data_IF_571261578563
#
_entry.id   IF_571261578563
#
_cell.length_a   1.000
_cell.length_b   1.000
_cell.length_c   1.000
_cell.angle_alpha   90.00
_cell.angle_beta   90.00
_cell.angle_gamma   90.00
#
_symmetry.space_group_name_H-M   'P 1'
#
loop_
_entity.id
_entity.type
_entity.pdbx_description
1 polymer ?
#
# COMPACT_ATOMS: atom_id res chain seq x y z
N UNK A 1 22.10 19.12 -28.74
CA UNK A 1 22.60 17.91 -28.52
C UNK A 1 23.72 17.39 -27.43
N UNK A 2 23.42 16.69 -26.63
CA UNK A 2 24.33 16.24 -25.70
C UNK A 2 25.02 14.52 -26.35
N UNK A 3 26.06 14.85 -26.85
CA UNK A 3 26.74 13.46 -27.28
C UNK A 3 26.49 12.02 -26.00
N UNK A 4 26.81 11.04 -26.84
CA UNK A 4 26.55 9.62 -26.08
C UNK A 4 27.22 9.37 -26.01
N UNK A 5 27.36 8.89 -24.14
CA UNK A 5 28.62 8.31 -23.55
C UNK A 5 29.09 7.23 -23.40
N UNK A 6 30.40 7.02 -23.68
CA UNK A 6 31.18 5.48 -23.90
C UNK A 6 31.44 5.00 -22.57
N UNK A 7 31.36 3.76 -22.36
CA UNK A 7 31.34 3.46 -20.77
C UNK A 7 32.78 3.47 -20.43
N UNK A 8 34.00 3.62 -21.43
CA UNK A 8 34.95 4.33 -20.75
C UNK A 8 35.35 5.73 -20.61
N UNK A 9 34.11 6.64 -20.75
CA UNK A 9 33.91 8.22 -20.88
C UNK A 9 33.37 8.11 -19.01
N UNK A 10 32.41 7.32 -19.46
CA UNK A 10 31.97 6.96 -17.61
C UNK A 10 32.85 6.57 -16.65
N UNK A 11 33.61 6.13 -16.60
CA UNK A 11 34.19 5.40 -15.82
C UNK A 11 35.45 6.45 -15.04
N UNK A 12 35.68 7.19 -16.18
CA UNK A 12 36.69 8.58 -15.32
C UNK A 12 35.75 9.71 -15.14
N UNK A 13 34.52 9.53 -14.87
CA UNK A 13 34.04 11.03 -14.55
C UNK A 13 33.82 10.24 -12.61
N UNK A 14 33.87 11.25 -12.11
CA UNK A 14 33.40 11.44 -10.49
C UNK A 14 32.31 11.82 -10.68
N UNK A 15 30.91 11.55 -10.15
CA UNK A 15 29.86 12.19 -9.45
C UNK A 15 29.07 12.48 -10.53
N UNK A 16 28.98 11.96 -11.34
CA UNK A 16 28.20 12.26 -12.85
C UNK A 16 26.85 11.78 -12.84
N UNK A 17 25.56 12.30 -12.68
CA UNK A 17 24.29 11.25 -12.59
C UNK A 17 23.26 11.78 -13.91
N UNK A 18 22.93 10.36 -14.31
CA UNK A 18 21.93 10.30 -15.57
C UNK A 18 20.73 10.04 -14.93
N UNK A 19 19.40 10.50 -15.81
CA UNK A 19 18.15 10.07 -15.17
C UNK A 19 17.35 9.31 -16.31
N UNK A 20 16.81 8.56 -15.89
CA UNK A 20 16.04 7.07 -16.35
C UNK A 20 14.51 6.90 -15.98
N UNK A 21 13.56 6.90 -16.68
CA UNK A 21 12.30 6.13 -16.36
C UNK A 21 12.43 5.18 -15.61
N UNK A 22 11.30 5.02 -14.61
CA UNK A 22 11.25 4.40 -13.92
C UNK A 22 10.31 2.71 -14.24
N UNK A 23 9.63 2.67 -14.99
CA UNK A 23 9.45 1.74 -16.26
C UNK A 23 10.38 0.88 -16.40
N UNK A 24 11.87 1.70 -16.02
CA UNK A 24 13.00 0.27 -16.32
C UNK A 24 13.37 -0.87 -15.29
N UNK A 25 12.13 -0.75 -14.03
CA UNK A 25 12.13 -1.68 -13.13
C UNK A 25 11.20 -2.17 -13.43
N UNK A 26 10.20 -2.00 -14.37
CA UNK A 26 9.51 -3.38 -15.43
C UNK A 26 9.86 -4.78 -15.48
N UNK A 27 11.38 -4.71 -15.80
CA UNK A 27 11.94 -5.91 -16.43
C UNK A 27 12.23 -6.66 -14.85
N UNK A 28 12.41 -6.35 -13.71
CA UNK A 28 13.36 -6.59 -12.63
C UNK A 28 11.48 -6.78 -11.69
N UNK A 29 10.48 -6.16 -11.64
CA UNK A 29 9.65 -6.43 -10.09
C UNK A 29 8.78 -7.14 -10.54
N UNK A 30 8.78 -8.07 -12.13
CA UNK A 30 7.43 -8.50 -12.16
C UNK A 30 7.70 -10.13 -12.95
N UNK A 31 9.11 -10.26 -13.13
CA UNK A 31 9.22 -11.37 -13.67
C UNK A 31 10.16 -12.68 -13.21
N UNK A 32 10.52 -11.80 -11.98
CA UNK A 32 12.11 -13.01 -11.94
C UNK A 32 12.12 -12.99 -10.13
N UNK A 33 11.97 -14.15 -9.62
CA UNK A 33 12.11 -13.74 -7.60
C UNK A 33 13.58 -13.70 -7.63
N UNK A 34 14.77 -13.83 -8.49
CA UNK A 34 15.70 -13.70 -8.44
C UNK A 34 16.77 -12.06 -8.01
N UNK A 35 15.40 -11.22 -8.83
CA UNK A 35 15.94 -9.93 -8.74
C UNK A 35 15.54 -9.10 -7.46
N UNK A 36 16.06 -8.54 -6.65
CA UNK A 36 15.77 -7.61 -5.66
C UNK A 36 15.91 -6.30 -6.18
N UNK A 37 14.41 -5.53 -5.50
CA UNK A 37 14.57 -4.21 -6.32
C UNK A 37 14.53 -3.49 -4.91
N UNK A 38 15.31 -2.38 -4.10
CA UNK A 38 15.02 -1.32 -3.26
C UNK A 38 13.67 -0.22 -3.67
N UNK A 39 12.58 -0.15 -3.03
CA UNK A 39 11.62 0.70 -3.95
C UNK A 39 11.61 2.23 -3.19
N UNK A 40 13.22 2.21 -2.03
CA UNK A 40 13.13 3.72 -1.37
C UNK A 40 14.24 4.02 -2.97
N UNK A 41 15.44 3.73 -2.96
CA UNK A 41 16.32 4.08 -4.01
C UNK A 41 16.44 3.77 -5.25
N UNK A 42 15.50 2.86 -5.69
CA UNK A 42 15.18 1.86 -6.54
C UNK A 42 16.59 0.99 -7.60
N UNK A 43 17.60 0.83 -6.57
CA UNK A 43 18.62 -0.20 -7.02
C UNK A 43 17.99 -1.51 -7.26
N UNK A 44 18.68 -2.32 -8.02
CA UNK A 44 18.31 -3.41 -8.39
C UNK A 44 19.91 -4.30 -8.45
N UNK A 45 19.54 -5.52 -7.78
CA UNK A 45 20.12 -6.70 -7.54
C UNK A 45 20.08 -7.95 -8.19
N UNK A 46 21.04 -8.43 -8.42
CA UNK A 46 21.03 -9.58 -8.73
C UNK A 46 21.86 -10.67 -8.29
N UNK A 47 21.37 -11.11 -7.21
CA UNK A 47 22.75 -12.35 -5.98
C UNK A 47 23.47 -11.25 -6.02
N UNK A 48 25.03 -11.58 -5.90
CA UNK A 48 26.42 -11.29 -5.69
C UNK A 48 26.81 -10.60 -6.98
N UNK A 49 26.03 -11.41 -7.84
CA UNK A 49 26.84 -11.31 -9.21
C UNK A 49 27.04 -9.18 -9.99
N UNK A 50 25.71 -8.52 -10.08
CA UNK A 50 25.88 -7.55 -9.98
C UNK A 50 24.63 -6.58 -9.52
N UNK A 51 25.16 -5.24 -9.65
CA UNK A 51 23.62 -4.33 -8.89
C UNK A 51 24.09 -3.09 -9.58
N UNK A 52 23.10 -2.77 -9.87
CA UNK A 52 22.76 -1.15 -10.03
C UNK A 52 22.45 -0.20 -9.08
N UNK A 53 23.19 0.52 -8.91
CA UNK A 53 23.09 1.32 -7.27
C UNK A 53 22.12 2.81 -7.89
N UNK A 54 21.58 3.04 -7.30
CA UNK A 54 20.34 4.27 -7.38
C UNK A 54 20.41 5.17 -6.28
N UNK A 55 20.39 6.45 -6.60
CA UNK A 55 20.01 7.38 -5.85
C UNK A 55 18.30 7.99 -5.14
N UNK A 56 17.44 7.21 -5.95
CA UNK A 56 16.26 6.88 -5.49
C UNK A 56 15.75 7.97 -6.77
N UNK A 57 14.28 8.11 -6.76
CA UNK A 57 13.49 8.94 -7.67
C UNK A 57 13.64 10.26 -7.00
N UNK A 58 14.23 11.22 -7.98
CA UNK A 58 13.95 12.45 -8.30
C UNK A 58 12.80 13.51 -8.30
N UNK A 59 11.03 12.63 -8.66
CA UNK A 59 10.14 13.03 -8.94
C UNK A 59 9.20 11.76 -9.50
N UNK A 60 8.31 11.62 -9.38
CA UNK A 60 6.76 10.40 -9.77
C UNK A 60 7.19 9.44 -10.36
N UNK A 61 8.49 9.89 -11.24
CA UNK A 61 8.43 8.52 -12.65
C UNK A 61 9.96 8.51 -12.72
N UNK A 62 10.73 9.24 -12.19
CA UNK A 62 12.47 9.67 -12.89
C UNK A 62 13.19 9.15 -11.29
N UNK A 63 14.45 7.87 -11.94
CA UNK A 63 15.39 7.80 -11.21
C UNK A 63 16.48 8.37 -11.38
N UNK A 64 17.45 8.56 -10.43
CA UNK A 64 18.86 9.40 -10.26
C UNK A 64 19.72 8.05 -10.09
N UNK A 65 20.53 7.87 -11.33
CA UNK A 65 21.53 7.05 -11.49
C UNK A 65 22.94 7.41 -11.45
N UNK A 66 23.95 7.07 -10.14
CA UNK A 66 24.78 7.46 -11.04
C UNK A 66 25.68 7.05 -12.14
N UNK A 67 26.16 7.50 -13.24
CA UNK A 67 26.61 7.30 -14.54
C UNK A 67 27.59 6.01 -14.19
N UNK A 68 28.91 6.46 -13.43
CA UNK A 68 29.89 5.09 -12.78
C UNK A 68 28.94 3.67 -12.83
N UNK A 69 27.90 3.60 -11.50
CA UNK A 69 27.75 2.38 -11.20
C UNK A 69 27.02 1.61 -12.22
N UNK A 70 26.56 2.69 -13.49
CA UNK A 70 25.73 1.84 -14.38
C UNK A 70 26.26 1.11 -15.25
N UNK A 71 27.79 0.99 -15.16
CA UNK A 71 28.62 0.68 -16.08
C UNK A 71 29.55 -0.09 -15.59
N UNK A 72 30.30 0.00 -13.92
CA UNK A 72 31.25 -0.97 -13.54
C UNK A 72 30.59 -1.49 -12.50
N UNK A 73 30.85 -3.05 -13.58
CA UNK A 73 30.29 -3.98 -12.53
C UNK A 73 28.81 -4.21 -12.94
N UNK A 74 28.54 -4.00 -13.82
CA UNK A 74 27.38 -4.27 -14.67
C UNK A 74 27.22 -4.49 -15.81
N UNK A 75 26.72 -5.75 -16.17
CA UNK A 75 26.50 -6.32 -17.49
C UNK A 75 26.12 -5.92 -18.27
N UNK A 76 26.82 -5.65 -20.03
CA UNK A 76 26.28 -4.74 -20.95
C UNK A 76 24.81 -4.48 -21.23
N UNK A 77 24.03 -5.73 -21.12
CA UNK A 77 22.95 -6.27 -22.05
C UNK A 77 21.61 -5.64 -20.63
N UNK A 78 22.19 -5.59 -19.52
CA UNK A 78 21.24 -4.42 -18.39
C UNK A 78 22.26 -2.71 -18.70
N UNK A 79 23.10 -2.40 -19.02
CA UNK A 79 23.48 -1.10 -19.13
C UNK A 79 22.52 -0.65 -20.51
N UNK A 80 22.52 -1.74 -21.18
CA UNK A 80 22.15 -1.28 -23.10
C UNK A 80 20.16 -1.40 -21.93
N UNK A 81 19.53 -2.22 -21.50
CA UNK A 81 18.38 -2.00 -21.14
C UNK A 81 18.20 -0.60 -20.18
N UNK A 82 19.03 -0.42 -19.86
CA UNK A 82 18.79 0.77 -18.61
C UNK A 82 18.69 2.39 -19.55
N UNK A 83 19.59 2.38 -20.74
CA UNK A 83 19.75 3.30 -21.47
C UNK A 83 18.28 3.74 -23.08
N UNK A 84 17.30 2.25 -22.75
CA UNK A 84 16.88 3.10 -23.13
C UNK A 84 15.45 3.64 -22.60
N UNK A 85 15.61 4.28 -21.27
CA UNK A 85 14.49 4.57 -20.39
C UNK A 85 15.62 5.74 -20.22
N UNK A 86 16.61 6.13 -20.75
CA UNK A 86 17.13 7.72 -20.16
C UNK A 86 16.44 8.71 -20.47
N UNK A 87 16.04 9.81 -19.57
CA UNK A 87 15.44 11.30 -19.99
C UNK A 87 16.10 12.08 -20.67
N UNK A 88 15.94 12.80 -21.40
CA UNK A 88 17.04 13.88 -21.89
C UNK A 88 16.89 15.05 -21.33
N UNK A 89 16.22 15.70 -20.68
CA UNK A 89 15.17 16.66 -19.86
C UNK A 89 15.31 16.94 -18.57
N UNK A 90 15.75 16.79 -17.74
CA UNK A 90 15.73 16.97 -16.03
C UNK A 90 15.37 17.95 -15.86
N UNK A 91 14.69 19.26 -16.49
CA UNK A 91 14.42 19.94 -15.65
C UNK A 91 12.50 20.11 -15.45
N UNK A 92 11.76 19.15 -16.41
CA UNK A 92 10.55 19.21 -16.81
C UNK A 92 9.74 17.84 -16.05
N UNK A 93 9.96 17.76 -14.80
CA UNK A 93 9.86 16.48 -14.10
C UNK A 93 8.06 17.07 -13.57
N UNK A 94 7.60 15.81 -13.56
CA UNK A 94 6.25 15.56 -13.10
C UNK A 94 6.20 15.72 -11.25
N UNK A 95 5.77 16.67 -10.91
CA UNK A 95 5.32 16.96 -9.38
C UNK A 95 4.75 16.06 -8.68
N UNK A 96 5.01 15.33 -7.86
CA UNK A 96 4.39 14.07 -7.34
C UNK A 96 5.02 13.58 -6.18
N UNK A 97 4.61 12.74 -5.38
CA UNK A 97 5.24 11.59 -4.32
C UNK A 97 5.12 10.40 -5.28
N UNK A 98 6.40 9.56 -5.30
CA UNK A 98 6.97 8.51 -5.52
C UNK A 98 6.34 7.47 -5.17
N UNK A 99 5.88 5.92 -5.67
CA UNK A 99 5.28 5.05 -5.66
C UNK A 99 5.72 4.31 -4.12
N UNK A 100 7.24 4.58 -4.32
CA UNK A 100 7.71 4.03 -2.95
C UNK A 100 7.96 4.35 -1.53
N UNK A 101 7.58 6.42 -1.61
CA UNK A 101 7.23 6.98 -0.44
C UNK A 101 6.19 6.48 -0.23
N UNK A 102 5.10 6.38 -1.40
CA UNK A 102 3.91 6.49 -1.18
C UNK A 102 3.38 4.93 -0.11
N UNK A 103 4.10 3.94 -0.98
CA UNK A 103 4.04 2.74 -0.36
C UNK A 103 4.22 2.62 1.07
N UNK A 104 5.34 2.92 1.52
CA UNK A 104 6.31 3.15 2.92
C UNK A 104 5.35 4.24 3.76
N UNK A 105 4.49 5.15 3.35
CA UNK A 105 3.84 5.79 4.36
C UNK A 105 2.50 4.97 4.44
N UNK A 106 1.85 4.37 3.77
CA UNK A 106 0.66 3.33 4.09
C UNK A 106 1.25 2.41 4.97
N UNK A 107 2.23 1.89 4.14
CA UNK A 107 2.54 0.62 5.50
C UNK A 107 3.22 1.38 7.29
N UNK A 108 3.48 2.19 6.92
CA UNK A 108 3.78 3.26 8.64
C UNK A 108 2.78 3.05 9.05
N UNK A 109 1.83 4.46 8.38
CA UNK A 109 0.32 4.15 8.79
C UNK A 109 -0.63 2.85 9.68
N UNK A 110 -0.42 2.46 8.58
CA UNK A 110 -1.10 0.30 9.19
C UNK A 110 -0.50 0.05 9.92
N UNK A 111 0.81 -0.31 9.82
CA UNK A 111 1.54 -0.69 11.70
C UNK A 111 1.10 -0.35 12.49
N UNK A 112 1.13 1.60 12.45
CA UNK A 112 0.33 1.82 14.06
C UNK A 112 -0.75 2.00 13.83
N UNK A 113 -2.01 1.80 13.23
CA UNK A 113 -3.14 1.52 13.05
C UNK A 113 -3.25 -0.50 14.02
N UNK A 114 -1.98 -1.07 13.45
CA UNK A 114 -1.94 -2.51 13.68
C UNK A 114 -1.99 -2.13 15.76
N UNK A 115 -0.60 -2.16 15.72
CA UNK A 115 -0.06 -1.13 17.15
C UNK A 115 -1.76 -0.81 18.18
N UNK A 116 -2.22 0.04 17.69
CA UNK A 116 -2.90 1.08 18.65
C UNK A 116 -4.38 -0.03 18.70
N UNK A 117 -4.18 -1.20 17.48
CA UNK A 117 -5.80 -1.55 17.69
C UNK A 117 -5.00 -3.25 18.38
N UNK A 118 -4.55 -3.37 18.13
CA UNK A 118 -4.01 -4.64 18.97
C UNK A 118 -3.74 -4.01 20.63
N UNK A 119 -3.21 -2.61 21.17
CA UNK A 119 -3.05 -2.28 22.10
C UNK A 119 -4.65 -2.57 23.11
N UNK A 120 -5.30 -2.04 22.32
CA UNK A 120 -6.58 -1.70 23.01
C UNK A 120 -7.79 -3.07 22.99
N UNK A 121 -7.49 -3.96 21.98
CA UNK A 121 -7.94 -5.31 21.95
C UNK A 121 -7.63 -6.33 23.15
N UNK A 122 -6.11 -6.32 23.55
CA UNK A 122 -5.34 -6.62 24.60
C UNK A 122 -6.05 -6.31 25.89
N UNK A 123 -6.33 -5.18 26.22
CA UNK A 123 -7.17 -4.63 26.85
C UNK A 123 -7.73 -5.33 27.70
N UNK A 124 -9.19 -5.43 26.39
CA UNK A 124 -10.00 -5.65 26.32
C UNK A 124 -10.33 -7.10 26.95
N UNK A 125 -9.50 -7.76 25.89
CA UNK A 125 -9.17 -9.75 26.04
C UNK A 125 -8.53 -9.69 27.09
N UNK A 126 -7.47 -9.09 27.90
CA UNK A 126 -6.95 -9.19 28.85
C UNK A 126 -6.18 -10.62 28.64
N UNK A 127 -5.32 -10.30 27.14
CA UNK A 127 -4.44 -11.04 26.54
C UNK A 127 -3.44 -10.01 25.95
N UNK A 128 -2.00 -10.81 25.57
CA UNK A 128 -1.15 -10.55 24.90
C UNK A 128 -1.80 -10.07 23.50
N UNK A 129 -1.64 -9.09 22.71
CA UNK A 129 -1.94 -9.20 21.20
C UNK A 129 -0.95 -8.75 20.49
N UNK A 130 -0.54 -9.19 19.45
CA UNK A 130 0.72 -8.51 18.67
C UNK A 130 0.43 -7.72 17.65
N UNK A 131 0.89 -6.30 17.17
CA UNK A 131 0.51 -6.00 16.03
C UNK A 131 0.44 -6.57 14.52
N UNK A 132 1.72 -7.32 14.89
CA UNK A 132 1.38 -8.78 13.41
C UNK A 132 0.69 -9.21 13.76
N UNK A 133 -0.48 -9.90 14.68
CA UNK A 133 -1.36 -10.76 14.43
C UNK A 133 -2.94 -9.90 13.90
N UNK A 134 -2.70 -8.38 13.83
CA UNK A 134 -3.63 -7.89 13.71
C UNK A 134 -3.71 -6.92 11.73
N UNK A 135 -1.98 -7.09 11.65
CA UNK A 135 -1.65 -6.85 10.12
C UNK A 135 -1.10 -7.78 9.43
N UNK A 136 -1.00 -8.50 9.93
CA UNK A 136 -0.03 -9.68 9.52
C UNK A 136 1.55 -9.14 8.23
N UNK A 137 1.82 -7.72 9.68
CA UNK A 137 3.22 -7.84 9.05
C UNK A 137 4.32 -7.94 10.08
N UNK A 138 4.88 -8.09 9.53
CA UNK A 138 6.40 -8.66 10.55
C UNK A 138 7.25 -7.46 11.07
N UNK A 139 7.09 -7.16 11.84
CA UNK A 139 7.60 -6.03 13.00
C UNK A 139 8.74 -6.28 13.06
N UNK A 140 9.79 -7.36 12.78
CA UNK A 140 10.81 -7.01 12.67
C UNK A 140 11.73 -6.71 11.56
N UNK A 141 11.03 -7.00 10.66
CA UNK A 141 11.58 -7.29 8.90
C UNK A 141 10.91 -5.20 8.85
N UNK A 142 9.99 -5.02 9.53
CA UNK A 142 10.01 -3.53 9.17
C UNK A 142 10.65 -2.59 9.65
N UNK A 143 10.91 -3.02 11.57
CA UNK A 143 11.80 -1.41 12.17
C UNK A 143 13.68 -2.08 11.73
N UNK A 144 14.01 -2.86 11.00
CA UNK A 144 15.35 -2.84 10.61
C UNK A 144 15.47 -2.41 8.89
N UNK A 145 14.64 -1.84 8.55
CA UNK A 145 14.76 -0.96 7.35
C UNK A 145 14.40 -2.10 5.88
N UNK A 146 13.68 -3.35 5.99
CA UNK A 146 13.35 -4.34 5.40
C UNK A 146 11.83 -4.30 5.20
N UNK A 147 11.44 -3.39 5.33
CA UNK A 147 9.88 -3.22 5.62
C UNK A 147 9.29 -3.64 3.73
N UNK A 148 10.01 -3.43 3.13
CA UNK A 148 9.36 -4.02 1.67
C UNK A 148 9.39 -5.54 1.12
N UNK A 149 10.24 -6.23 2.06
CA UNK A 149 11.03 -6.84 1.40
C UNK A 149 10.11 -8.51 2.00
N UNK A 150 8.60 -8.51 2.05
CA UNK A 150 7.77 -9.49 2.13
C UNK A 150 6.82 -9.72 0.96
N UNK A 151 6.65 -10.83 1.08
CA UNK A 151 5.77 -11.35 -0.34
C UNK A 151 4.39 -10.31 -0.62
N UNK A 152 3.69 -10.14 0.19
CA UNK A 152 2.45 -9.43 0.67
C UNK A 152 2.67 -8.02 0.17
N UNK A 153 3.84 -7.23 0.72
CA UNK A 153 4.31 -5.84 0.55
C UNK A 153 5.11 -5.63 -0.82
N UNK A 154 5.63 -6.18 -1.53
CA UNK A 154 6.17 -6.05 -2.64
C UNK A 154 5.59 -5.49 -3.64
N UNK A 155 4.30 -6.54 -4.28
CA UNK A 155 3.45 -5.93 -5.03
C UNK A 155 3.16 -4.42 -5.14
N UNK A 156 3.14 -4.07 -4.02
CA UNK A 156 2.13 -2.41 -3.70
C UNK A 156 3.45 -1.61 -4.15
N UNK A 157 4.72 -1.56 -3.94
CA UNK A 157 5.81 -1.02 -4.11
C UNK A 157 6.29 -0.72 -5.79
N UNK A 158 5.90 -1.75 -6.69
CA UNK A 158 5.87 -1.81 -7.67
C UNK A 158 5.87 -0.19 -8.25
N UNK A 159 6.68 -0.14 -9.79
CA UNK A 159 6.43 1.25 -10.20
C UNK A 159 4.98 1.18 -11.10
N UNK A 160 4.22 2.53 -11.27
CA UNK A 160 3.39 2.87 -12.26
C UNK A 160 3.45 2.75 -13.14
N UNK A 161 2.31 2.03 -14.08
CA UNK A 161 3.42 2.38 -15.55
C UNK A 161 2.89 3.98 -16.16
N UNK A 162 3.13 4.55 -16.94
CA UNK A 162 2.96 5.84 -17.67
C UNK A 162 1.64 5.84 -18.19
N UNK A 163 1.33 4.53 -18.96
CA UNK A 163 -0.07 4.60 -19.45
C UNK A 163 -0.86 3.61 -18.50
N UNK A 164 -0.75 3.98 -17.50
CA UNK A 164 -2.12 3.71 -16.50
C UNK A 164 -3.34 3.85 -16.61
N UNK A 165 -3.83 2.43 -16.70
CA UNK A 165 -5.58 2.16 -17.21
C UNK A 165 -6.38 1.89 -16.47
N UNK A 166 -7.54 1.26 -16.42
CA UNK A 166 -8.45 1.23 -15.48
C UNK A 166 -8.31 -0.44 -15.26
N UNK A 167 -7.97 -0.98 -15.78
CA UNK A 167 -7.44 -2.78 -15.76
C UNK A 167 -6.04 -2.41 -14.82
N UNK A 168 -5.00 -1.75 -14.65
CA UNK A 168 -4.24 -1.72 -13.62
C UNK A 168 -4.09 -0.94 -12.56
N UNK A 169 -5.31 0.14 -12.67
CA UNK A 169 -6.22 0.63 -11.49
C UNK A 169 -6.73 -0.37 -10.89
N UNK A 170 -7.63 -1.59 -11.30
CA UNK A 170 -8.64 -2.45 -10.35
C UNK A 170 -7.14 -3.87 -10.04
N UNK A 171 -6.35 -4.09 -10.45
CA UNK A 171 -5.34 -4.71 -9.84
C UNK A 171 -4.93 -3.89 -9.12
N UNK A 172 -4.32 -2.88 -8.68
CA UNK A 172 -3.87 -1.95 -7.84
C UNK A 172 -4.81 -2.19 -6.71
N UNK A 173 -5.95 -2.01 -6.41
CA UNK A 173 -6.49 -2.26 -5.66
C UNK A 173 -6.87 -3.77 -5.49
N UNK A 174 -7.17 -4.76 -6.01
CA UNK A 174 -6.97 -5.83 -5.44
C UNK A 174 -5.38 -6.57 -4.80
N UNK A 175 -4.50 -6.08 -5.31
CA UNK A 175 -2.97 -5.71 -4.37
C UNK A 175 -2.99 -5.08 -3.00
N UNK A 176 -4.12 -3.91 -2.90
CA UNK A 176 -3.76 -3.34 -1.94
C UNK A 176 -4.80 -4.01 -0.72
N UNK A 177 -6.35 -4.56 -1.52
CA UNK A 177 -7.03 -5.40 -0.95
C UNK A 177 -6.79 -6.79 -0.25
N UNK A 178 -5.44 -7.46 -0.72
CA UNK A 178 -5.13 -8.30 -0.28
C UNK A 178 -4.04 -8.05 0.98
N UNK A 179 -3.15 -7.07 1.07
CA UNK A 179 -2.74 -6.51 2.20
C UNK A 179 -3.08 -6.28 3.44
N UNK A 180 -4.09 -5.67 3.12
CA UNK A 180 -5.06 -4.39 4.18
C UNK A 180 -6.17 -4.83 4.72
N UNK A 181 -6.89 -5.76 3.90
CA UNK A 181 -8.51 -6.48 4.49
C UNK A 181 -8.30 -8.17 4.35
N UNK A 182 -7.57 -8.62 3.60
CA UNK A 182 -8.12 -10.19 4.24
C UNK A 182 -6.92 -10.44 5.17
N UNK A 183 -5.73 -10.01 5.64
CA UNK A 183 -5.69 -10.33 6.52
C UNK A 183 -5.91 -9.85 8.68
N UNK A 184 -7.07 -8.86 7.96
CA UNK A 184 -7.89 -8.67 8.98
C UNK A 184 -8.29 -9.86 10.05
N UNK A 185 -8.38 -9.51 11.02
CA UNK A 185 -8.23 -10.53 12.45
C UNK A 185 -9.99 -11.04 12.94
N UNK A 186 -10.16 -11.55 12.11
CA UNK A 186 -11.78 -12.02 12.40
C UNK A 186 -12.03 -12.11 13.68
N UNK A 187 -11.12 -13.35 14.21
CA UNK A 187 -11.48 -14.37 15.24
C UNK A 187 -11.13 -13.63 16.42
N UNK A 188 -10.24 -12.41 16.31
CA UNK A 188 -9.81 -11.57 17.46
C UNK A 188 -10.77 -10.95 17.48
N UNK A 189 -11.18 -9.98 16.55
CA UNK A 189 -12.51 -9.18 16.43
C UNK A 189 -13.59 -9.58 17.12
N UNK A 190 -14.14 -10.79 16.75
CA UNK A 190 -15.30 -11.32 16.92
C UNK A 190 -15.48 -11.89 18.62
N UNK A 191 -14.13 -11.98 19.35
CA UNK A 191 -13.74 -12.26 20.30
C UNK A 191 -13.71 -10.96 21.04
N UNK A 192 -13.10 -9.76 20.93
CA UNK A 192 -13.58 -8.32 21.53
C UNK A 192 -15.10 -8.56 21.81
N UNK A 193 -15.69 -8.48 20.70
CA UNK A 193 -16.92 -8.36 20.42
C UNK A 193 -17.80 -8.95 21.76
N UNK A 194 -17.59 -10.35 21.54
CA UNK A 194 -18.21 -10.90 22.87
C UNK A 194 -17.73 -10.64 24.15
N UNK A 195 -16.14 -10.43 24.29
CA UNK A 195 -16.17 -9.75 25.31
C UNK A 195 -17.23 -8.59 25.97
N UNK A 196 -17.01 -7.42 25.26
CA UNK A 196 -17.61 -6.49 25.49
C UNK A 196 -19.42 -6.80 25.34
N UNK A 197 -19.86 -7.85 25.48
CA UNK A 197 -21.14 -8.30 25.30
C UNK A 197 -22.17 -7.36 24.13
N UNK A 198 -21.56 -7.04 22.96
CA UNK A 198 -21.92 -6.74 22.21
C UNK A 198 -22.07 -7.54 20.97
N UNK A 199 -21.70 -8.85 20.83
CA UNK A 199 -21.97 -9.72 19.62
C UNK A 199 -23.44 -10.62 19.91
N UNK A 200 -24.05 -10.28 18.59
CA UNK A 200 -25.21 -10.82 18.66
C UNK A 200 -25.85 -11.07 17.03
N UNK A 201 -27.12 -11.83 16.86
CA UNK A 201 -27.62 -12.20 15.70
C UNK A 201 -27.53 -11.31 14.46
N UNK A 202 -27.68 -9.99 14.57
CA UNK A 202 -27.14 -9.10 13.91
C UNK A 202 -25.93 -8.95 13.10
N UNK A 203 -25.17 -9.10 14.21
CA UNK A 203 -23.63 -9.03 13.60
C UNK A 203 -22.93 -10.48 13.26
N UNK A 204 -23.91 -11.32 13.43
CA UNK A 204 -23.47 -12.72 13.31
C UNK A 204 -22.65 -12.61 11.93
N UNK A 205 -22.99 -12.84 11.08
CA UNK A 205 -23.20 -12.56 9.31
C UNK A 205 -21.74 -11.79 9.23
N UNK A 206 -21.61 -10.75 9.64
CA UNK A 206 -20.63 -10.17 9.08
C UNK A 206 -19.25 -10.46 8.83
N UNK A 207 -18.08 -10.12 8.18
CA UNK A 207 -17.03 -10.51 7.96
C UNK A 207 -15.98 -9.26 7.54
N UNK A 208 -15.01 -10.06 8.03
CA UNK A 208 -13.88 -9.19 7.62
C UNK A 208 -14.28 -7.53 7.84
N UNK A 209 -13.89 -6.53 7.23
CA UNK A 209 -14.25 -5.20 6.64
C UNK A 209 -15.29 -4.97 7.89
N UNK A 210 -16.71 -5.65 7.23
CA UNK A 210 -18.07 -5.35 8.23
C UNK A 210 -17.26 -5.20 9.53
N UNK A 211 -16.95 -6.48 10.49
CA UNK A 211 -16.79 -6.40 11.58
C UNK A 211 -15.44 -5.45 12.30
N UNK A 212 -14.82 -4.69 11.19
CA UNK A 212 -13.53 -3.75 11.49
C UNK A 212 -14.52 -2.87 11.82
N UNK A 213 -15.47 -2.12 10.96
CA UNK A 213 -16.06 -0.73 10.76
C UNK A 213 -17.37 -1.03 12.11
N UNK A 214 -17.75 -2.07 12.54
CA UNK A 214 -18.43 -2.23 13.97
C UNK A 214 -18.20 -1.55 14.83
N UNK A 215 -16.64 -2.58 15.12
CA UNK A 215 -16.45 -2.06 16.48
C UNK A 215 -15.34 -0.63 16.65
N UNK A 216 -15.13 -0.42 15.11
CA UNK A 216 -14.61 1.14 15.22
C UNK A 216 -15.45 2.53 15.40
N UNK A 217 -16.54 1.64 14.73
CA UNK A 217 -17.91 2.85 15.16
C UNK A 217 -18.36 2.65 16.87
N UNK A 218 -17.81 1.71 16.87
CA UNK A 218 -18.25 1.20 18.94
C UNK A 218 -17.26 2.47 19.70
N UNK A 219 -16.15 1.82 19.75
CA UNK A 219 -14.81 3.23 19.88
C UNK A 219 -14.93 4.15 19.78
N UNK A 220 -14.86 4.84 18.74
CA UNK A 220 -15.70 6.15 18.61
C UNK A 220 -16.90 6.67 18.82
N UNK A 221 -17.57 6.10 18.78
CA UNK A 221 -19.25 6.23 19.39
C UNK A 221 -19.16 6.30 21.04
N UNK A 222 -18.84 5.89 21.78
CA UNK A 222 -18.11 5.69 22.78
C UNK A 222 -17.69 6.71 23.85
N UNK A 223 -16.34 6.86 23.10
CA UNK A 223 -15.31 7.92 22.99
C UNK A 223 -16.12 9.32 23.12
N UNK A 224 -16.91 9.43 21.74
CA UNK A 224 -17.49 11.00 21.75
C UNK A 224 -18.84 11.20 22.98
N UNK A 225 -18.93 10.24 23.65
CA UNK A 225 -20.24 10.49 24.69
C UNK A 225 -19.76 10.43 26.15
N UNK A 226 -18.40 9.86 26.05
CA UNK A 226 -17.94 9.22 27.31
C UNK A 226 -18.19 8.51 27.93
N UNK A 227 -18.16 7.28 27.33
CA UNK A 227 -19.04 6.07 28.18
C UNK A 227 -17.99 4.62 28.23
N UNK A 228 -17.77 4.23 29.13
CA UNK A 228 -17.13 2.88 29.34
C UNK A 228 -17.27 2.06 28.40
N UNK A 229 -16.40 1.11 28.26
CA UNK A 229 -16.94 0.26 26.75
C UNK A 229 -17.04 -1.36 28.08
N UNK A 230 -16.93 -1.24 28.91
CA UNK A 230 -17.61 -2.32 30.02
C UNK A 230 -18.32 -2.18 30.61
N UNK A 231 -18.83 -0.77 30.72
CA UNK A 231 -20.51 -1.24 31.48
C UNK A 231 -21.58 -1.09 31.10
N UNK A 232 -22.26 -2.20 31.47
CA UNK A 232 -23.56 -2.97 30.88
C UNK A 232 -24.76 -1.92 30.78
N UNK A 233 -24.76 -0.75 31.44
CA UNK A 233 -25.56 0.43 31.31
C UNK A 233 -25.76 1.20 29.93
N UNK A 234 -24.26 1.61 29.74
CA UNK A 234 -23.71 2.03 28.79
C UNK A 234 -23.67 1.53 27.33
N UNK A 235 -23.81 -0.27 27.56
CA UNK A 235 -23.62 -1.38 26.08
C UNK A 235 -25.01 -0.79 25.53
N UNK A 236 -25.83 -1.36 26.24
CA UNK A 236 -27.09 -1.41 26.31
C UNK A 236 -27.98 -0.14 25.29
N UNK A 237 -27.16 1.52 25.58
CA UNK A 237 -27.45 2.54 25.20
C UNK A 237 -26.63 2.37 24.13
N UNK A 238 -25.95 2.22 24.05
CA UNK A 238 -24.58 1.83 22.46
C UNK A 238 -25.89 1.31 21.43
N UNK A 239 -25.77 0.14 22.03
CA UNK A 239 -25.90 -0.88 20.75
C UNK A 239 -27.35 -0.51 19.74
N UNK A 240 -28.07 0.49 20.50
CA UNK A 240 -29.44 0.99 20.08
C UNK A 240 -29.30 2.25 18.87
N UNK A 241 -28.25 2.44 19.68
CA UNK A 241 -27.87 4.40 18.84
C UNK A 241 -26.48 3.79 17.42
N UNK A 242 -25.47 2.77 17.66
CA UNK A 242 -24.72 2.39 16.85
C UNK A 242 -25.45 2.27 15.43
N UNK A 243 -26.84 1.46 15.39
CA UNK A 243 -27.82 0.80 14.95
C UNK A 243 -28.29 2.31 13.79
N UNK A 244 -28.57 3.34 14.78
CA UNK A 244 -29.68 3.96 14.18
C UNK A 244 -29.21 5.74 13.86
N UNK A 245 -28.48 5.70 14.87
CA UNK A 245 -27.56 7.07 14.66
C UNK A 245 -26.32 7.59 14.27
N UNK A 246 -25.46 6.29 14.43
CA UNK A 246 -23.61 6.64 13.95
C UNK A 246 -23.37 6.80 12.41
N UNK A 247 -23.86 7.42 11.91
CA UNK A 247 -23.29 7.46 10.77
C UNK A 247 -22.11 7.73 9.92
N UNK A 248 -20.89 8.15 10.81
CA UNK A 248 -19.26 8.38 10.63
C UNK A 248 -19.51 6.49 10.28
N UNK A 249 -18.19 6.49 8.99
CA UNK A 249 -17.89 5.24 8.60
C UNK A 249 -16.27 5.46 8.41
N UNK A 250 -15.53 4.92 9.49
CA UNK A 250 -14.46 5.11 9.68
C UNK A 250 -13.59 5.08 8.77
N UNK A 251 -13.90 3.76 8.20
CA UNK A 251 -13.16 3.07 6.95
C UNK A 251 -14.11 2.79 5.64
N UNK A 252 -14.62 3.88 5.55
CA UNK A 252 -15.34 4.08 3.86
C UNK A 252 -14.16 4.36 2.88
N UNK A 253 -12.28 4.37 3.03
CA UNK A 253 -12.05 4.60 1.87
C UNK A 253 -11.52 3.04 1.80
N UNK A 254 -11.57 2.40 2.62
CA UNK A 254 -11.58 0.54 2.32
C UNK A 254 -12.41 -0.04 2.29
N UNK A 255 -13.91 0.36 2.64
CA UNK A 255 -15.08 -0.37 2.09
C UNK A 255 -15.30 -0.32 0.22
N UNK A 256 -14.88 1.14 0.04
CA UNK A 256 -14.96 1.72 -1.45
C UNK A 256 -13.29 0.12 -2.64
N UNK A 257 -12.10 0.53 -1.43
CA UNK A 257 -11.40 -0.30 -2.33
C UNK A 257 -11.61 -1.28 -2.32
N UNK A 258 -12.82 -2.40 -1.35
CA UNK A 258 -13.30 -3.47 -1.46
C UNK A 258 -14.32 -3.45 -2.95
N UNK A 259 -15.12 -2.69 -2.90
CA UNK A 259 -15.87 -2.20 -4.31
C UNK A 259 -15.23 -2.38 -5.43
N UNK A 260 -14.07 -1.69 -5.85
CA UNK A 260 -12.89 -1.85 -6.82
C UNK A 260 -12.91 -2.83 -7.31
N UNK A 261 -12.12 -3.65 -6.17
CA UNK A 261 -12.02 -4.90 -6.13
C UNK A 261 -12.56 -6.13 -6.91
N UNK A 262 -13.99 -5.71 -6.43
CA UNK A 262 -15.02 -6.54 -7.29
C UNK A 262 -15.12 -6.20 -8.36
N UNK A 263 -15.15 -5.34 -8.94
CA UNK A 263 -16.00 -4.34 -10.27
C UNK A 263 -14.61 -5.20 -11.57
N UNK A 264 -13.75 -5.77 -10.91
CA UNK A 264 -12.97 -6.77 -11.87
C UNK A 264 -13.55 -8.09 -11.87
N UNK A 265 -14.38 -8.59 -10.94
CA UNK A 265 -15.70 -9.52 -11.33
C UNK A 265 -16.03 -9.60 -12.48
N UNK A 266 -16.72 -10.48 -13.10
CA UNK A 266 -17.59 -10.23 -14.61
C UNK A 266 -18.99 -10.06 -14.30
N UNK A 267 -19.94 -9.61 -12.87
CA UNK A 267 -21.13 -9.68 -12.55
C UNK A 267 -21.53 -8.38 -11.98
N UNK A 268 -21.20 -7.71 -12.23
CA UNK A 268 -21.49 -6.36 -12.20
C UNK A 268 -22.47 -5.54 -13.17
N UNK A 269 -23.64 -4.75 -12.62
CA UNK A 269 -24.10 -4.35 -13.87
C UNK A 269 -23.34 -3.05 -14.30
N UNK A 270 -23.53 -1.80 -15.39
CA UNK A 270 -23.24 -0.97 -15.99
C UNK A 270 -23.47 0.46 -15.05
N UNK A 271 -24.69 0.05 -14.54
CA UNK A 271 -25.28 1.00 -13.54
C UNK A 271 -24.55 1.20 -12.01
N UNK A 272 -24.59 -0.07 -11.31
CA UNK A 272 -23.35 -0.49 -10.07
C UNK A 272 -22.26 0.15 -10.50
N UNK A 273 -21.41 -0.38 -11.63
CA UNK A 273 -20.18 0.29 -12.09
C UNK A 273 -19.59 1.89 -11.81
N UNK A 274 -21.04 2.28 -12.52
CA UNK A 274 -21.15 4.36 -12.69
C UNK A 274 -21.03 4.61 -11.04
N UNK A 275 -21.74 3.94 -10.11
CA UNK A 275 -22.14 4.38 -8.87
C UNK A 275 -20.76 4.02 -8.14
N UNK A 276 -20.28 3.15 -7.81
CA UNK A 276 -18.99 2.53 -7.61
C UNK A 276 -17.88 4.02 -8.00
N UNK A 277 -17.51 3.88 -9.27
CA UNK A 277 -16.55 5.08 -9.81
C UNK A 277 -16.93 6.76 -9.44
N UNK A 278 -18.67 7.01 -9.10
CA UNK A 278 -18.77 7.89 -8.78
C UNK A 278 -18.58 8.36 -7.08
N UNK A 279 -18.24 7.56 -6.69
CA UNK A 279 -18.58 7.38 -4.92
C UNK A 279 -17.09 7.66 -4.79
N UNK A 280 -16.02 6.86 -5.73
CA UNK A 280 -14.70 6.81 -5.57
C UNK A 280 -14.23 8.15 -6.17
N UNK A 281 -14.77 8.92 -6.84
CA UNK A 281 -14.21 10.27 -7.67
C UNK A 281 -14.41 11.21 -6.35
N UNK A 282 -15.54 11.29 -5.45
CA UNK A 282 -15.74 11.68 -4.11
C UNK A 282 -14.65 11.81 -3.01
N UNK A 283 -14.26 10.28 -3.21
CA UNK A 283 -12.81 10.07 -1.83
C UNK A 283 -11.66 10.18 -2.71
N UNK A 284 -11.17 10.09 -3.57
CA UNK A 284 -9.64 9.53 -4.48
C UNK A 284 -9.82 10.14 -5.49
N UNK A 285 -10.58 11.44 -5.76
CA UNK A 285 -10.44 12.08 -7.08
C UNK A 285 -9.85 11.19 -8.49
N UNK A 286 -10.55 9.85 -8.73
CA UNK A 286 -10.05 9.14 -9.76
C UNK A 286 -10.20 9.27 -11.02
N UNK A 287 -10.92 10.51 -11.46
CA UNK A 287 -11.74 11.05 -12.80
C UNK A 287 -10.93 11.11 -13.93
N UNK A 288 -9.24 11.11 -13.74
CA UNK A 288 -8.54 10.89 -15.18
C UNK A 288 -8.47 9.19 -15.17
N UNK A 289 -8.41 8.41 -14.93
CA UNK A 289 -8.07 6.90 -15.14
C UNK A 289 -9.75 6.68 -15.80
N UNK A 290 -10.72 6.44 -15.71
CA UNK A 290 -12.02 5.87 -16.00
C UNK A 290 -12.44 6.76 -17.29
N UNK A 291 -11.51 7.95 -17.84
CA UNK A 291 -12.13 8.87 -18.76
C UNK A 291 -11.26 8.74 -20.47
#
# INVERSE_FOLDING_TARGET
>A
HKKQITGNEALSLRFDFVYVHDSVLDKYERNDETYIVSPENCSVWYGNQWAVICNGRVDRHTIEVELKNLYEGVRYDITKHWNKYAVKDPVKYEKGIDIGSKSKKLLEDYVKFGEYLAYQLGIILEEDITPEQITNINEHNFYKGYWWDQEQIKPITYHIPHNFNQNDFFNRCSLLSKLIIEPLPEKIIRKTLKKLNIYNDSIKSYRSLRLLNFLLRYFFFAQKIGFDLMNNNDIETMKKRIENDFKDNPIEPLILLQKFRKLDAHNISSQEKMQIINEGNKIFHIQTVFN
#
